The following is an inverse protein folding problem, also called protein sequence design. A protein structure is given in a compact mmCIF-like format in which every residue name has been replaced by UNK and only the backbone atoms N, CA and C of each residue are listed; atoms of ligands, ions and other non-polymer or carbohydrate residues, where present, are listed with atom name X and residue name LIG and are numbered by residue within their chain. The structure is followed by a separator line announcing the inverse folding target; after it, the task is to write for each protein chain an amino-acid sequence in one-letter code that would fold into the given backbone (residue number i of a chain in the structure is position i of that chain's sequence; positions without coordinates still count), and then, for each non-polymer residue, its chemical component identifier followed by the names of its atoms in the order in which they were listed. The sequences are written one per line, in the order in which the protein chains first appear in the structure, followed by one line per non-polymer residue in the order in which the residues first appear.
data_IF_732050855642
#
_entry.id   IF_732050855642
#
_cell.length_a   1.000
_cell.length_b   1.000
_cell.length_c   1.000
_cell.angle_alpha   90.00
_cell.angle_beta   90.00
_cell.angle_gamma   90.00
#
_symmetry.space_group_name_H-M   'P 1'
#
loop_
_entity.id
_entity.type
_entity.pdbx_description
1 polymer ?
#
# COMPACT_ATOMS: atom_id res chain seq x y z
N UNK A 1 -13.10 8.28 9.76
CA UNK A 1 -13.06 6.57 8.94
C UNK A 1 -12.59 6.67 7.77
N UNK A 2 -11.48 5.84 7.87
CA UNK A 2 -10.49 5.24 6.57
C UNK A 2 -11.74 4.30 5.26
N UNK A 3 -11.31 4.34 4.18
CA UNK A 3 -12.26 3.09 3.56
C UNK A 3 -11.11 3.72 2.07
N UNK A 4 -11.12 2.15 1.78
CA UNK A 4 -10.50 1.56 0.53
C UNK A 4 -11.71 1.36 -0.73
N UNK A 5 -11.69 2.45 -1.62
CA UNK A 5 -12.88 2.15 -2.63
C UNK A 5 -12.06 1.59 -4.04
N UNK A 6 -12.69 0.71 -4.80
CA UNK A 6 -12.07 0.59 -6.16
C UNK A 6 -13.33 1.32 -7.02
N UNK A 7 -13.29 1.97 -8.35
CA UNK A 7 -14.25 2.79 -8.95
C UNK A 7 -13.34 2.41 -10.39
N UNK A 8 -14.22 1.62 -11.58
CA UNK A 8 -13.80 1.79 -12.80
C UNK A 8 -14.80 3.08 -13.35
N UNK A 9 -14.11 3.83 -14.33
CA UNK A 9 -13.94 4.66 -15.13
C UNK A 9 -15.37 5.49 -14.76
N UNK A 10 -15.47 6.51 -14.08
CA UNK A 10 -16.50 7.64 -13.78
C UNK A 10 -17.67 6.56 -13.55
N UNK A 11 -18.07 5.35 -12.43
CA UNK A 11 -18.66 4.87 -11.98
C UNK A 11 -18.84 4.50 -10.88
N UNK A 12 -20.08 4.31 -9.93
CA UNK A 12 -20.03 3.65 -8.65
C UNK A 12 -18.86 3.21 -7.75
N UNK A 13 -18.47 4.20 -6.48
CA UNK A 13 -17.21 3.74 -5.72
C UNK A 13 -18.25 1.99 -4.90
N UNK A 14 -17.21 1.31 -5.27
CA UNK A 14 -17.75 0.30 -4.73
C UNK A 14 -16.54 -0.11 -3.11
N UNK A 15 -17.16 -0.07 -1.88
CA UNK A 15 -16.34 -0.52 -0.93
C UNK A 15 -15.51 -1.89 -0.73
N UNK A 16 -13.78 -1.79 -1.01
CA UNK A 16 -13.15 -2.80 -1.09
C UNK A 16 -13.35 -3.49 -0.06
N UNK A 17 -13.01 -3.02 1.48
CA UNK A 17 -12.84 -3.52 2.87
C UNK A 17 -13.44 -2.86 3.88
N UNK A 18 -14.72 -2.86 4.49
CA UNK A 18 -15.44 -2.43 5.49
C UNK A 18 -14.90 -2.29 6.53
N UNK A 19 -15.24 -0.83 7.45
CA UNK A 19 -14.83 -0.86 8.71
C UNK A 19 -13.39 -0.59 8.65
N UNK A 20 -12.55 0.19 8.06
CA UNK A 20 -11.03 0.08 8.74
C UNK A 20 -10.68 1.21 9.44
N UNK A 21 -10.42 1.41 10.53
CA UNK A 21 -9.66 1.58 11.52
C UNK A 21 -8.50 2.91 11.13
N UNK A 22 -7.47 2.52 10.21
CA UNK A 22 -6.22 3.03 9.93
C UNK A 22 -5.72 2.00 8.61
N UNK A 23 -5.17 2.94 7.85
CA UNK A 23 -4.69 2.96 6.79
C UNK A 23 -2.93 3.07 6.65
N UNK A 24 -1.74 2.58 6.25
CA UNK A 24 -0.35 2.78 6.36
C UNK A 24 0.03 2.31 4.84
N UNK A 25 0.66 3.52 4.36
CA UNK A 25 0.92 2.98 2.38
C UNK A 25 2.58 3.12 2.84
N UNK A 26 3.55 2.07 2.04
CA UNK A 26 4.68 1.59 2.11
C UNK A 26 4.97 1.41 1.12
N UNK A 27 6.18 2.14 0.59
CA UNK A 27 6.88 1.93 -0.69
C UNK A 27 7.76 0.91 -0.91
N UNK A 28 7.88 -0.24 -1.73
CA UNK A 28 9.28 -0.79 -1.91
C UNK A 28 9.86 -0.41 -2.78
N UNK A 29 11.18 -0.76 -2.36
CA UNK A 29 12.35 0.07 -3.48
C UNK A 29 13.17 -0.93 -3.50
N UNK A 30 13.96 -1.08 -4.36
CA UNK A 30 14.85 -2.00 -5.30
C UNK A 30 16.59 -1.28 -4.84
N UNK A 31 17.29 -1.93 -4.09
CA UNK A 31 18.49 -1.73 -4.71
C UNK A 31 19.69 -2.34 -6.09
N UNK A 32 18.93 -2.27 -6.86
CA UNK A 32 19.15 -3.13 -8.08
C UNK A 32 19.05 -4.44 -8.40
N UNK A 33 18.34 -5.71 -7.79
CA UNK A 33 18.51 -6.69 -7.84
C UNK A 33 17.26 -7.22 -8.43
N UNK A 34 16.24 -6.11 -8.55
CA UNK A 34 14.68 -6.50 -9.30
C UNK A 34 13.58 -6.81 -9.02
N UNK A 35 14.23 -6.69 -7.36
CA UNK A 35 13.25 -7.36 -6.28
C UNK A 35 13.16 -6.24 -4.59
N UNK A 36 12.24 -6.35 -4.44
CA UNK A 36 11.38 -5.48 -3.17
C UNK A 36 12.37 -5.76 -2.24
N UNK A 37 13.38 -5.08 -1.69
CA UNK A 37 14.52 -5.35 -0.34
C UNK A 37 13.38 -4.94 1.20
N UNK A 38 12.90 -3.86 1.01
CA UNK A 38 12.78 -2.88 1.85
C UNK A 38 11.65 -2.56 1.65
N UNK A 39 10.95 -2.11 2.53
CA UNK A 39 9.55 -1.29 2.21
C UNK A 39 9.62 0.35 3.24
N UNK A 40 9.27 1.63 2.71
CA UNK A 40 9.73 2.33 3.66
C UNK A 40 8.61 3.05 3.40
N UNK A 41 8.31 4.54 4.68
CA UNK A 41 7.23 5.50 4.41
C UNK A 41 7.51 6.58 3.37
N UNK A 42 6.76 7.55 2.52
CA UNK A 42 6.77 8.31 1.79
C UNK A 42 7.56 9.40 2.20
N UNK A 43 7.71 9.15 3.46
CA UNK A 43 8.99 10.57 4.41
C UNK A 43 10.36 10.10 3.83
N UNK A 44 10.61 8.90 4.25
CA UNK A 44 11.80 8.64 3.73
C UNK A 44 12.18 8.37 2.86
N UNK A 45 11.11 7.66 1.54
CA UNK A 45 11.32 7.85 -0.05
C UNK A 45 12.06 9.72 -0.33
N UNK A 46 11.27 10.24 0.24
CA UNK A 46 11.07 11.77 0.00
C UNK A 46 12.61 12.41 0.47
N UNK A 47 12.95 11.64 1.90
CA UNK A 47 14.18 12.52 2.58
C UNK A 47 15.60 11.96 1.39
N UNK A 48 15.13 10.34 1.79
CA UNK A 48 16.44 9.56 0.64
C UNK A 48 16.45 9.81 -0.65
N UNK A 49 15.81 10.98 -1.44
CA UNK A 49 15.16 11.02 -3.04
C UNK A 49 15.33 9.72 -3.50
N UNK A 50 14.61 8.68 -2.85
CA UNK A 50 14.36 7.33 -3.67
C UNK A 50 13.33 6.93 -4.40
N UNK A 51 12.62 7.61 -5.01
CA UNK A 51 11.11 7.69 -5.94
C UNK A 51 11.69 6.80 -7.24
N UNK A 52 12.82 7.33 -7.80
CA UNK A 52 13.43 6.41 -8.92
C UNK A 52 13.31 5.30 -8.08
N UNK A 53 13.61 4.47 -7.39
CA UNK A 53 13.83 3.37 -6.92
C UNK A 53 12.98 2.43 -6.41
N UNK A 54 11.34 3.13 -6.12
CA UNK A 54 10.38 2.22 -6.47
C UNK A 54 9.37 1.42 -7.32
N UNK A 55 9.60 0.03 -6.64
CA UNK A 55 8.71 -0.65 -7.64
C UNK A 55 7.63 -1.26 -7.35
N UNK A 56 7.19 -1.13 -5.82
CA UNK A 56 5.91 -1.37 -5.52
C UNK A 56 5.13 -0.27 -4.59
N UNK A 57 3.86 -0.85 -4.35
CA UNK A 57 3.47 -0.33 -2.89
C UNK A 57 2.42 -1.24 -2.36
N UNK A 58 3.17 -1.12 -0.85
CA UNK A 58 2.13 -1.79 0.06
C UNK A 58 1.15 -0.95 0.92
N UNK A 59 -0.18 -1.24 1.14
CA UNK A 59 -0.86 -0.46 1.64
C UNK A 59 -1.36 -1.87 2.57
N UNK A 60 -1.28 -1.33 4.27
CA UNK A 60 -1.62 -2.10 4.92
C UNK A 60 -2.88 -1.61 5.82
N UNK A 61 -3.94 -2.12 5.76
CA UNK A 61 -4.84 -1.59 6.05
C UNK A 61 -5.71 -2.38 7.96
N UNK A 62 -5.82 -1.67 8.76
CA UNK A 62 -6.16 -2.00 10.32
C UNK A 62 -7.74 -1.79 10.47
N UNK A 63 -8.74 -3.17 10.67
CA UNK A 63 -10.18 -3.10 11.07
C UNK A 63 -9.98 -2.83 12.28
N UNK A 64 -11.75 -2.16 12.28
CA UNK A 64 -12.51 -1.97 13.42
C UNK A 64 -13.26 -3.04 13.80
N UNK A 65 -12.70 -3.71 15.24
CA UNK A 65 -13.73 -5.40 15.23
C UNK A 65 -13.06 -6.06 16.49
N UNK A 66 -13.69 -6.65 17.12
CA UNK A 66 -13.29 -7.28 18.60
C UNK A 66 -12.14 -8.08 18.48
N UNK A 67 -11.61 -8.57 17.16
CA UNK A 67 -10.45 -9.37 16.43
C UNK A 67 -9.62 -8.79 15.74
N UNK A 68 -9.57 -7.26 16.45
CA UNK A 68 -8.53 -6.42 15.39
C UNK A 68 -6.80 -6.65 15.47
N UNK A 69 -6.61 -7.66 16.28
CA UNK A 69 -5.35 -8.29 15.88
C UNK A 69 -4.93 -9.03 14.73
N UNK A 70 -6.10 -9.57 14.66
CA UNK A 70 -6.25 -10.98 13.35
C UNK A 70 -6.09 -10.20 11.67
N UNK A 71 -7.18 -9.20 11.96
CA UNK A 71 -7.90 -9.22 10.75
C UNK A 71 -6.95 -7.21 10.27
N UNK A 72 -5.80 -7.87 9.85
CA UNK A 72 -5.12 -6.83 9.21
C UNK A 72 -4.63 -7.66 7.93
N UNK A 73 -4.92 -6.29 6.75
CA UNK A 73 -5.00 -6.62 5.25
C UNK A 73 -4.04 -6.04 4.72
N UNK A 74 -3.27 -6.82 4.16
CA UNK A 74 -2.14 -6.40 2.92
C UNK A 74 -2.35 -6.43 1.50
N UNK A 75 -2.04 -5.12 0.94
CA UNK A 75 -2.61 -5.63 -0.38
C UNK A 75 -1.49 -4.60 -0.75
N UNK A 76 -0.94 -5.50 -1.93
CA UNK A 76 0.53 -5.16 -3.01
C UNK A 76 0.26 -4.85 -4.07
N UNK A 77 0.93 -4.49 -4.78
CA UNK A 77 0.74 -3.16 -5.82
C UNK A 77 1.84 -2.73 -6.53
N UNK A 78 1.99 -3.81 -7.54
CA UNK A 78 3.43 -3.34 -8.09
C UNK A 78 3.21 -2.38 -9.23
N UNK A 79 4.21 -1.72 -9.57
CA UNK A 79 4.13 -0.13 -9.90
C UNK A 79 5.25 -0.17 -11.25
N UNK A 80 5.99 -1.02 -11.11
CA UNK A 80 6.86 -1.40 -12.25
C UNK A 80 7.53 -3.00 -12.82
N UNK A 81 7.80 -4.06 -13.93
CA UNK A 81 8.49 -4.98 -13.56
C UNK A 81 9.46 -4.21 -14.82
N UNK A 82 10.79 -4.83 -14.35
CA UNK A 82 11.84 -5.05 -15.10
C UNK A 82 11.45 -5.95 -16.24
N UNK A 83 11.12 -5.50 -17.30
CA UNK A 83 11.59 -6.23 -18.75
C UNK A 83 12.21 -7.52 -18.89
#
# INVERSE_FOLDING_TARGET
MYGLYYSTNHGDKHELVSGVADMQVYYGIDNNLGVVNKYLRAKEITDLKLWNKVLSVRIELKTQGRLSLINRRTIYIKLRGRG
#
